data_IF_968890183123
#
_entry.id   IF_968890183123
#
_cell.length_a   1.000
_cell.length_b   1.000
_cell.length_c   1.000
_cell.angle_alpha   90.00
_cell.angle_beta   90.00
_cell.angle_gamma   90.00
#
_symmetry.space_group_name_H-M   'P 1'
#
loop_
_entity.id
_entity.type
_entity.pdbx_description
1 polymer ?
#
# COMPACT_ATOMS: atom_id res chain seq x y z
N UNK A 1 9.05 -14.80 -10.32
CA UNK A 1 9.70 -13.76 -9.59
C UNK A 1 9.72 -13.76 -8.08
N UNK A 2 10.44 -13.96 -7.22
CA UNK A 2 10.40 -13.68 -5.77
C UNK A 2 9.67 -12.38 -5.29
N UNK A 3 8.46 -12.39 -4.77
CA UNK A 3 7.83 -10.76 -3.89
C UNK A 3 8.63 -9.69 -3.80
N UNK A 4 9.88 -10.41 -2.45
CA UNK A 4 11.18 -9.48 -1.95
C UNK A 4 11.77 -8.90 -3.46
N UNK A 5 12.19 -9.76 -4.40
CA UNK A 5 12.68 -9.00 -6.03
C UNK A 5 12.07 -8.12 -6.20
N UNK A 6 10.33 -8.28 -6.34
CA UNK A 6 9.33 -7.27 -7.47
C UNK A 6 9.79 -5.83 -6.45
N UNK A 7 9.34 -6.20 -5.06
CA UNK A 7 9.38 -4.70 -4.47
C UNK A 7 11.08 -4.14 -4.12
N UNK A 8 12.04 -4.53 -4.51
CA UNK A 8 13.07 -3.75 -4.70
C UNK A 8 13.29 -3.50 -6.15
N UNK A 9 12.76 -3.52 -7.01
CA UNK A 9 12.94 -3.34 -8.10
C UNK A 9 11.34 -2.26 -8.18
N UNK A 10 10.52 -1.82 -7.82
CA UNK A 10 9.68 -0.75 -8.02
C UNK A 10 10.80 -0.07 -6.99
N UNK A 11 11.24 0.00 -5.76
CA UNK A 11 11.85 0.82 -5.35
C UNK A 11 13.36 1.47 -6.18
N UNK A 12 13.57 0.79 -6.67
CA UNK A 12 15.05 1.17 -7.94
C UNK A 12 14.34 1.89 -8.77
N UNK A 13 13.15 1.49 -9.46
CA UNK A 13 12.98 2.10 -10.63
C UNK A 13 12.41 3.60 -10.38
N UNK A 14 12.11 4.21 -8.94
CA UNK A 14 12.08 4.89 -8.66
C UNK A 14 13.16 5.74 -7.68
N UNK A 15 13.97 5.49 -7.56
CA UNK A 15 15.24 5.46 -6.40
C UNK A 15 15.07 5.40 -5.39
N UNK A 16 14.35 4.82 -4.63
CA UNK A 16 13.57 4.87 -3.44
C UNK A 16 14.46 4.04 -2.51
N UNK A 17 14.73 3.55 -1.25
CA UNK A 17 15.36 3.32 -0.27
C UNK A 17 14.15 2.23 -0.10
N UNK A 18 14.60 0.95 -0.09
CA UNK A 18 13.48 -0.25 0.25
C UNK A 18 13.69 -0.65 1.61
N UNK A 19 11.82 -0.57 2.17
CA UNK A 19 11.84 -0.90 3.30
C UNK A 19 11.02 -2.06 3.84
N UNK A 20 11.14 -3.01 4.08
CA UNK A 20 10.73 -4.45 4.81
C UNK A 20 8.93 -4.01 4.81
N UNK A 21 7.93 -4.87 4.86
CA UNK A 21 6.66 -4.19 5.28
C UNK A 21 6.83 -6.01 6.21
N UNK A 22 6.49 -5.97 7.12
CA UNK A 22 6.15 -7.68 7.46
C UNK A 22 4.70 -7.77 7.76
N UNK A 23 4.80 -8.63 6.71
CA UNK A 23 3.54 -9.42 6.07
C UNK A 23 2.22 -9.94 7.36
N UNK A 24 2.84 -10.17 8.32
CA UNK A 24 1.93 -10.37 9.54
C UNK A 24 1.27 -9.79 9.83
N UNK A 25 2.08 -8.53 9.90
CA UNK A 25 0.84 -7.24 10.25
C UNK A 25 -0.16 -7.04 9.20
N UNK A 26 -0.94 -6.01 10.04
CA UNK A 26 -2.29 -5.71 9.69
C UNK A 26 -2.08 -4.53 8.18
N UNK A 27 -2.72 -4.04 7.14
CA UNK A 27 -3.16 -3.69 6.42
C UNK A 27 -4.45 -2.76 6.72
N UNK A 28 -4.16 -1.77 6.37
CA UNK A 28 -6.20 -0.78 6.32
C UNK A 28 -6.45 -1.01 4.28
N UNK A 29 -7.44 -1.33 4.44
CA UNK A 29 -7.93 -1.57 2.78
C UNK A 29 -9.53 -1.87 3.00
N UNK A 30 -9.78 -0.75 1.75
CA UNK A 30 -11.23 -0.38 1.90
C UNK A 30 -11.97 -1.40 1.58
N UNK A 31 -13.12 -1.45 1.65
CA UNK A 31 -14.21 -2.86 1.72
C UNK A 31 -14.00 -3.40 0.14
N UNK A 32 -14.32 -1.96 -0.70
CA UNK A 32 -14.79 -2.41 -2.37
C UNK A 32 -13.33 -2.24 -3.38
N UNK A 33 -12.01 -2.78 -2.36
CA UNK A 33 -10.82 -3.40 -3.32
C UNK A 33 -11.01 -4.23 -3.92
N UNK A 34 -11.87 -5.17 -3.86
CA UNK A 34 -12.54 -6.68 -5.12
C UNK A 34 -13.24 -6.21 -5.55
N UNK A 35 -13.93 -5.21 -5.74
CA UNK A 35 -14.90 -4.80 -6.97
C UNK A 35 -14.47 -4.08 -8.17
N UNK A 36 -13.26 -4.56 -8.52
CA UNK A 36 -12.67 -4.19 -9.82
C UNK A 36 -12.26 -2.11 -9.58
N UNK A 37 -12.68 -1.96 -8.79
CA UNK A 37 -13.49 0.00 -8.86
C UNK A 37 -11.55 0.27 -9.07
N UNK A 38 -11.02 1.20 -10.17
CA UNK A 38 -9.93 2.10 -10.06
C UNK A 38 -10.18 3.32 -10.11
N UNK A 39 -9.12 4.35 -9.46
CA UNK A 39 -7.76 4.17 -9.20
C UNK A 39 -7.44 3.09 -7.92
N UNK A 40 -6.26 2.31 -7.68
CA UNK A 40 -5.89 1.92 -6.23
C UNK A 40 -4.78 3.15 -6.07
N UNK A 41 -4.75 3.05 -4.77
CA UNK A 41 -4.16 3.86 -4.10
C UNK A 41 -3.44 3.25 -2.93
N UNK A 42 -2.63 4.00 -2.40
CA UNK A 42 -1.85 3.66 -1.21
C UNK A 42 -0.67 4.24 -0.74
N UNK A 43 -0.92 4.38 1.03
CA UNK A 43 -0.07 5.42 1.55
C UNK A 43 0.06 4.50 2.79
N UNK A 44 1.54 4.85 3.13
CA UNK A 44 2.36 4.48 4.32
C UNK A 44 2.79 5.32 5.37
N UNK A 45 2.20 4.95 6.42
CA UNK A 45 2.39 5.48 7.52
C UNK A 45 3.38 5.28 8.11
N UNK A 46 3.36 5.95 9.71
CA UNK A 46 4.68 4.88 10.48
C UNK A 46 3.59 4.16 11.21
N UNK A 47 4.52 2.83 10.94
CA UNK A 47 4.04 1.33 11.84
C UNK A 47 3.83 1.78 13.58
N UNK A 48 2.69 1.04 13.48
CA UNK A 48 2.17 1.78 15.02
C UNK A 48 1.09 0.47 15.36
N UNK A 49 1.11 0.07 16.60
CA UNK A 49 0.04 -0.99 17.47
C UNK A 49 0.00 -2.04 16.73
N UNK A 50 0.91 -3.02 16.08
CA UNK A 50 0.60 -3.69 15.11
C UNK A 50 0.04 -3.78 13.92
N UNK A 51 0.49 -2.45 13.42
CA UNK A 51 -0.13 -2.36 11.59
C UNK A 51 0.79 -2.15 11.07
N UNK A 52 1.30 -3.02 9.49
CA UNK A 52 2.40 -2.21 8.35
C UNK A 52 2.14 -1.24 8.62
N UNK A 53 1.34 0.29 9.34
CA UNK A 53 1.27 2.12 8.01
C UNK A 53 0.84 1.92 7.09
N UNK A 54 0.65 0.74 6.61
CA UNK A 54 -0.04 0.63 4.99
C UNK A 54 -2.05 1.10 5.31
N UNK A 55 -2.18 1.58 4.72
CA UNK A 55 -3.64 2.17 4.12
C UNK A 55 -3.86 1.52 2.83
N UNK A 56 -4.59 1.38 1.93
CA UNK A 56 -4.67 0.82 0.53
C UNK A 56 -6.24 0.70 0.45
N UNK A 57 -6.39 1.62 -1.17
CA UNK A 57 -8.06 1.62 -1.10
C UNK A 57 -8.38 1.49 -2.68
N UNK A 58 -9.54 1.31 -3.25
CA UNK A 58 -10.22 1.88 -4.29
C UNK A 58 -10.51 3.03 -4.75
N UNK A 59 -10.34 3.91 -5.73
CA UNK A 59 -11.48 5.18 -6.25
C UNK A 59 -11.45 6.05 -5.00
N UNK A 60 -12.49 6.61 -4.74
CA UNK A 60 -12.40 7.97 -3.68
C UNK A 60 -12.04 7.65 -2.20
N UNK A 61 -10.79 8.16 -2.16
CA UNK A 61 -11.19 8.39 -0.24
C UNK A 61 -12.50 8.69 0.28
N UNK A 62 -13.18 8.18 1.24
CA UNK A 62 -14.04 8.35 2.21
C UNK A 62 -13.54 8.69 3.48
N UNK A 63 -14.13 9.34 4.41
CA UNK A 63 -13.83 9.60 6.11
C UNK A 63 -14.87 8.74 6.97
N UNK A 64 -15.43 7.80 6.08
CA UNK A 64 -16.63 6.97 7.11
C UNK A 64 -15.73 6.03 7.55
N UNK A 65 -15.82 6.00 8.94
CA UNK A 65 -15.40 5.53 10.13
C UNK A 65 -14.81 4.22 9.83
N UNK A 66 -15.90 2.94 8.76
CA UNK A 66 -15.59 2.15 8.41
C UNK A 66 -15.29 1.51 6.75
N UNK A 67 -14.66 2.51 6.42
CA UNK A 67 -14.14 3.04 4.99
C UNK A 67 -13.38 2.24 5.13
N UNK A 68 -11.97 1.82 6.23
CA UNK A 68 -10.81 1.09 5.90
C UNK A 68 -10.97 -0.29 7.06
N UNK A 69 -10.86 -1.52 6.50
CA UNK A 69 -10.98 -2.60 7.30
C UNK A 69 -9.93 -3.49 7.42
N UNK A 70 -9.52 -3.99 8.87
CA UNK A 70 -7.92 -4.48 9.10
C UNK A 70 -8.04 -5.98 8.07
N UNK A 71 -6.99 -6.23 7.11
CA UNK A 71 -6.58 -7.32 6.94
C UNK A 71 -5.17 -7.75 6.88
N UNK A 72 -4.50 -8.97 7.64
CA UNK A 72 -3.40 -9.16 7.49
C UNK A 72 -2.77 -9.28 5.83
N UNK A 73 -1.47 -8.51 6.36
CA UNK A 73 -0.68 -8.37 4.67
C UNK A 73 -0.41 -9.66 3.76
N UNK A 74 -0.35 -10.69 4.79
CA UNK A 74 -0.54 -12.02 3.84
C UNK A 74 -1.61 -12.46 2.84
N UNK A 75 -2.64 -12.04 3.70
CA UNK A 75 -3.81 -12.20 2.56
C UNK A 75 -3.82 -11.25 1.51
N UNK A 76 -3.47 -9.92 1.80
CA UNK A 76 -3.62 -8.95 0.69
C UNK A 76 -3.18 -9.59 -0.97
N UNK A 77 -2.32 -10.59 -0.96
CA UNK A 77 -1.85 -10.88 -2.71
C UNK A 77 -3.47 -11.74 -2.72
N UNK A 78 -4.65 -12.06 -2.13
CA UNK A 78 -5.64 -12.97 -2.53
C UNK A 78 -6.56 -11.68 -2.80
N UNK A 79 -6.48 -10.26 -2.28
CA UNK A 79 -7.69 -9.16 -2.49
C UNK A 79 -7.21 -8.34 -3.35
N UNK A 80 -5.99 -7.69 -3.62
CA UNK A 80 -5.34 -6.81 -4.66
C UNK A 80 -3.49 -7.49 -5.13
N UNK A 81 -3.70 -8.70 -5.54
CA UNK A 81 -1.84 -8.80 -6.00
C UNK A 81 -0.94 -7.51 -6.30
N UNK A 82 -1.71 -7.10 -7.46
CA UNK A 82 -1.08 -6.15 -8.10
C UNK A 82 -0.14 -4.92 -6.99
N UNK A 83 -0.99 -4.72 -6.09
CA UNK A 83 0.06 -3.74 -4.97
C UNK A 83 0.60 -4.15 -3.93
N UNK A 84 1.59 -5.67 -3.69
CA UNK A 84 2.13 -6.04 -3.51
C UNK A 84 3.26 -5.82 -3.69
N UNK A 85 3.90 -5.33 -4.90
CA UNK A 85 5.06 -5.30 -5.61
C UNK A 85 5.60 -3.54 -4.60
N UNK A 86 4.44 -2.69 -4.05
CA UNK A 86 4.65 -1.64 -3.76
C UNK A 86 5.07 -1.44 -2.13
N UNK A 87 4.27 -2.56 -1.79
CA UNK A 87 4.67 -2.83 -0.07
C UNK A 87 6.10 -2.60 0.53
N UNK A 88 6.95 -2.45 -0.55
CA UNK A 88 8.38 -2.29 0.14
C UNK A 88 8.65 -0.87 -0.44
N UNK A 89 8.02 0.21 -0.66
CA UNK A 89 8.00 1.66 -0.02
C UNK A 89 7.96 2.23 1.05
N UNK A 90 9.12 3.06 1.58
CA UNK A 90 9.24 3.54 3.02
C UNK A 90 8.15 4.43 3.56
N UNK A 91 8.17 4.30 4.80
CA UNK A 91 6.84 4.82 5.67
C UNK A 91 7.04 6.69 4.71
N UNK A 92 6.32 7.23 4.74
CA UNK A 92 5.91 8.99 4.28
C UNK A 92 5.72 8.74 2.60
N UNK A 93 5.42 7.54 1.74
CA UNK A 93 5.47 7.25 0.91
C UNK A 93 4.19 6.70 0.32
N UNK A 94 3.65 7.14 -1.00
CA UNK A 94 2.32 6.84 -1.60
C UNK A 94 2.56 6.51 -3.04
N UNK A 95 1.21 5.62 -3.54
CA UNK A 95 1.14 5.11 -4.88
C UNK A 95 -0.30 5.33 -5.63
N UNK A 96 -0.30 5.31 -6.82
CA UNK A 96 -1.57 5.37 -7.40
C UNK A 96 -1.24 4.35 -8.60
N UNK A 97 -1.88 3.25 -8.73
CA UNK A 97 -2.07 2.70 -9.82
C UNK A 97 -3.52 2.45 -10.62
N UNK A 98 -3.12 2.73 -11.73
CA UNK A 98 -4.39 2.39 -12.60
C UNK A 98 -4.50 2.06 -13.88
N UNK A 99 -4.78 1.73 -14.69
CA UNK A 99 -4.69 1.06 -16.01
C UNK A 99 -4.02 1.88 -16.91
N UNK A 100 -2.64 1.43 -16.77
CA UNK A 100 -1.70 1.74 -18.04
C UNK A 100 -0.62 2.67 -17.27
N UNK A 101 -1.46 3.44 -16.15
CA UNK A 101 -0.32 4.73 -15.20
C UNK A 101 0.00 3.87 -13.98
N UNK A 102 0.73 4.65 -13.32
CA UNK A 102 1.68 4.03 -12.22
C UNK A 102 2.34 5.36 -11.60
N UNK A 103 2.11 6.03 -10.71
CA UNK A 103 3.06 6.76 -10.03
C UNK A 103 2.97 6.83 -8.42
N UNK A 104 4.57 7.46 -8.28
CA UNK A 104 4.85 6.76 -6.64
C UNK A 104 6.01 8.20 -6.17
N UNK A 105 5.39 8.68 -5.06
CA UNK A 105 5.82 10.14 -4.45
C UNK A 105 5.49 9.88 -3.49
N UNK A 106 6.71 10.90 -2.80
CA UNK A 106 7.02 11.05 -1.22
C UNK A 106 5.87 11.88 -0.41
N UNK A 107 5.38 11.47 0.50
CA UNK A 107 4.54 12.61 1.31
C UNK A 107 5.09 12.17 2.55
N UNK A 108 6.14 13.20 3.44
CA UNK A 108 6.51 13.51 4.51
C UNK A 108 4.91 13.74 5.72
N UNK A 109 4.42 14.42 5.32
CA UNK A 109 3.39 14.77 5.82
C UNK A 109 2.89 12.99 6.91
N UNK A 110 2.88 12.46 6.38
CA UNK A 110 2.57 10.94 6.71
C UNK A 110 3.54 10.47 8.35
N UNK A 111 4.54 10.60 7.87
CA UNK A 111 5.24 10.85 9.09
C UNK A 111 4.82 11.36 10.40
N UNK A 112 4.15 12.27 10.24
CA UNK A 112 3.83 12.51 11.68
C UNK A 112 2.17 12.54 12.17
N UNK A 113 1.92 11.78 11.44
CA UNK A 113 0.27 10.79 11.83
C UNK A 113 0.58 10.03 13.32
#
# INVERSE_FOLDING_TARGET
MPLGKKQKDICKKYSISYQECDLNLKVGISKNIKDGVRPLHGLRVKEENGTSGWYIWAGEWSDEPDFFVPLHGLHLVDWADIVMPYLGLPEGWRFLIDEGYEDVWQDPELLNS
#
